data_IF_742765638203
#
_entry.id   IF_742765638203
#
_cell.length_a   1.000
_cell.length_b   1.000
_cell.length_c   1.000
_cell.angle_alpha   90.00
_cell.angle_beta   90.00
_cell.angle_gamma   90.00
#
_symmetry.space_group_name_H-M   'P 1'
#
loop_
_entity.id
_entity.type
_entity.pdbx_description
1 polymer ?
#
# COMPACT_ATOMS: atom_id res chain seq x y z
N UNK A 1 34.38 1.36 0.44
CA UNK A 1 33.52 0.88 1.96
C UNK A 1 32.71 -0.63 1.04
N UNK A 2 33.70 -1.22 1.33
CA UNK A 2 32.77 -3.25 1.39
C UNK A 2 31.46 -3.15 2.20
N UNK A 3 30.57 -2.69 1.13
CA UNK A 3 29.00 -3.38 1.63
C UNK A 3 28.94 -4.71 2.60
N UNK A 4 28.91 -4.82 3.85
CA UNK A 4 28.04 -5.94 4.75
C UNK A 4 27.85 -7.34 3.79
N UNK A 5 28.34 -7.90 3.96
CA UNK A 5 28.10 -9.03 2.83
C UNK A 5 26.13 -9.59 3.73
N UNK A 6 25.59 -9.22 3.06
CA UNK A 6 24.20 -9.40 3.30
C UNK A 6 23.77 -11.13 4.01
N UNK A 7 23.46 -11.12 5.20
CA UNK A 7 23.34 -12.57 5.91
C UNK A 7 22.53 -13.57 5.40
N UNK A 8 21.95 -13.38 4.16
CA UNK A 8 21.59 -14.46 3.33
C UNK A 8 22.13 -14.65 2.10
N UNK A 9 23.16 -14.29 1.82
CA UNK A 9 24.09 -14.71 0.92
C UNK A 9 24.75 -15.85 1.04
N UNK A 10 24.95 -16.34 2.49
CA UNK A 10 25.73 -17.47 2.67
C UNK A 10 24.83 -18.60 2.84
N UNK A 11 23.22 -18.27 2.71
CA UNK A 11 22.71 -19.46 2.79
C UNK A 11 22.84 -20.50 1.65
N UNK A 12 23.02 -21.72 2.07
CA UNK A 12 23.44 -22.60 1.36
C UNK A 12 21.71 -23.18 0.13
N UNK A 13 22.36 -23.42 -1.24
CA UNK A 13 21.58 -23.62 -1.82
C UNK A 13 20.07 -24.64 -1.68
N UNK A 14 20.07 -25.43 -0.86
CA UNK A 14 18.89 -25.75 0.04
C UNK A 14 18.15 -25.50 0.85
N UNK A 15 18.83 -24.35 1.65
CA UNK A 15 18.00 -23.77 2.37
C UNK A 15 17.27 -22.63 1.48
N UNK A 16 18.21 -22.00 0.97
CA UNK A 16 17.04 -20.90 -0.24
C UNK A 16 16.28 -21.83 -0.82
N UNK A 17 16.33 -22.85 -1.29
CA UNK A 17 14.83 -23.45 -1.83
C UNK A 17 14.02 -24.05 -0.79
N UNK A 18 13.89 -24.28 0.42
CA UNK A 18 13.32 -24.83 1.31
C UNK A 18 12.74 -23.21 1.30
N UNK A 19 12.98 -22.29 1.77
CA UNK A 19 12.65 -20.73 1.90
C UNK A 19 11.69 -20.49 0.73
N UNK A 20 11.77 -20.55 0.16
CA UNK A 20 11.40 -20.43 -1.63
C UNK A 20 10.17 -20.91 -1.58
N UNK A 21 10.25 -22.70 -1.43
CA UNK A 21 8.96 -23.25 -0.93
C UNK A 21 7.79 -23.42 -0.30
N UNK A 22 8.67 -22.89 0.97
CA UNK A 22 7.85 -22.79 2.44
C UNK A 22 7.17 -21.16 1.58
N UNK A 23 7.55 -20.60 1.55
CA UNK A 23 6.59 -19.02 1.12
C UNK A 23 5.81 -19.34 -0.06
N UNK A 24 6.12 -19.95 -0.99
CA UNK A 24 5.17 -20.51 -2.48
C UNK A 24 3.91 -21.11 -1.90
N UNK A 25 4.29 -22.25 -0.91
CA UNK A 25 3.20 -23.49 -0.44
C UNK A 25 2.44 -22.22 0.62
N UNK A 26 3.42 -21.74 1.55
CA UNK A 26 1.98 -20.21 2.36
C UNK A 26 1.64 -19.29 1.48
N UNK A 27 1.95 -19.00 0.23
CA UNK A 27 1.03 -18.37 -0.97
C UNK A 27 -0.13 -19.21 -1.47
N UNK A 28 0.65 -20.28 -1.81
CA UNK A 28 -0.56 -20.97 -2.15
C UNK A 28 -1.99 -21.53 -1.01
N UNK A 29 -1.83 -21.75 -0.04
CA UNK A 29 -2.37 -22.03 1.13
C UNK A 29 -3.11 -20.75 1.07
N UNK A 30 -3.14 -19.25 1.47
CA UNK A 30 -3.61 -18.69 1.91
C UNK A 30 -4.68 -18.22 0.65
N UNK A 31 -4.03 -18.41 -0.92
CA UNK A 31 -5.23 -18.69 -2.38
C UNK A 31 -6.15 -19.37 -1.60
N UNK A 32 -5.95 -20.77 -1.79
CA UNK A 32 -6.94 -21.51 -1.34
C UNK A 32 -7.76 -21.22 0.00
N UNK A 33 -7.57 -20.60 0.96
CA UNK A 33 -8.06 -19.93 1.79
C UNK A 33 -8.89 -18.29 1.29
N UNK A 34 -8.91 -18.00 0.66
CA UNK A 34 -9.57 -16.97 -0.33
C UNK A 34 -10.86 -17.23 0.37
N UNK A 35 -11.38 -17.99 -0.54
CA UNK A 35 -13.04 -18.35 -0.69
C UNK A 35 -13.37 -18.39 0.73
N UNK A 36 -13.11 -19.09 1.67
CA UNK A 36 -13.74 -19.35 2.83
C UNK A 36 -13.36 -18.03 3.62
N UNK A 37 -12.36 -17.29 3.62
CA UNK A 37 -12.62 -15.98 4.16
C UNK A 37 -13.15 -15.02 3.66
N UNK A 38 -13.01 -14.50 2.51
CA UNK A 38 -14.07 -13.82 1.69
C UNK A 38 -15.43 -14.18 2.40
N UNK A 39 -16.03 -15.48 2.21
CA UNK A 39 -17.46 -15.62 2.58
C UNK A 39 -17.14 -14.93 4.11
N UNK A 40 -16.70 -15.59 5.01
CA UNK A 40 -16.44 -15.25 6.38
C UNK A 40 -16.23 -13.47 6.70
N UNK A 41 -15.23 -12.24 5.64
CA UNK A 41 -15.45 -11.34 5.77
C UNK A 41 -16.88 -10.88 5.17
N UNK A 42 -17.57 -11.65 4.12
CA UNK A 42 -18.72 -10.59 3.53
C UNK A 42 -20.08 -11.27 4.65
N UNK A 43 -20.11 -12.43 5.44
CA UNK A 43 -20.81 -12.41 6.24
C UNK A 43 -20.91 -11.32 7.54
N UNK A 44 -19.31 -11.41 8.23
CA UNK A 44 -19.10 -9.99 9.46
C UNK A 44 -19.73 -8.52 8.91
N UNK A 45 -19.33 -7.93 7.67
CA UNK A 45 -19.80 -7.23 6.50
C UNK A 45 -21.39 -6.73 6.36
N UNK A 46 -21.63 -8.13 6.61
CA UNK A 46 -23.22 -8.16 6.37
C UNK A 46 -23.80 -7.98 7.73
N UNK A 47 -23.15 -8.79 8.53
CA UNK A 47 -23.62 -8.07 10.25
C UNK A 47 -23.40 -6.90 10.63
N UNK A 48 -22.27 -6.40 10.70
CA UNK A 48 -21.76 -5.18 10.48
C UNK A 48 -22.74 -4.19 9.56
N UNK A 49 -23.44 -4.18 8.15
CA UNK A 49 -24.04 -3.22 8.35
C UNK A 49 -25.44 -3.53 9.05
N UNK A 50 -25.95 -4.90 8.92
CA UNK A 50 -27.00 -4.91 9.77
C UNK A 50 -27.07 -4.70 11.37
N UNK A 51 -26.33 -4.28 11.65
CA UNK A 51 -26.21 -3.47 13.22
C UNK A 51 -26.27 -2.28 12.49
N UNK A 52 -26.10 -1.33 11.60
CA UNK A 52 -26.18 0.06 11.22
C UNK A 52 -24.29 1.06 11.33
N UNK A 53 -23.38 0.00 11.61
CA UNK A 53 -21.85 -0.05 10.94
C UNK A 53 -21.67 -0.22 9.47
N UNK A 54 -21.06 0.81 9.39
CA UNK A 54 -20.42 0.91 8.06
C UNK A 54 -19.15 0.99 7.73
N UNK A 55 -18.90 0.41 6.66
CA UNK A 55 -17.34 0.31 6.17
C UNK A 55 -16.16 1.41 6.47
N UNK A 56 -15.47 0.99 6.98
CA UNK A 56 -13.92 2.28 6.78
C UNK A 56 -13.81 3.09 5.73
N UNK A 57 -14.02 2.17 4.79
CA UNK A 57 -13.57 3.22 3.23
C UNK A 57 -14.63 4.12 3.17
N UNK A 58 -15.88 3.47 3.40
CA UNK A 58 -17.07 5.02 3.22
C UNK A 58 -16.63 6.12 4.47
N UNK A 59 -16.13 5.93 5.16
CA UNK A 59 -15.83 7.07 5.88
C UNK A 59 -14.75 8.29 5.40
N UNK A 60 -13.64 6.98 4.78
CA UNK A 60 -12.90 8.23 3.55
C UNK A 60 -13.66 8.61 2.31
N UNK A 61 -14.32 7.91 2.34
CA UNK A 61 -15.00 8.74 1.24
C UNK A 61 -15.79 9.14 1.25
N UNK A 62 -16.86 9.53 2.44
CA UNK A 62 -17.35 10.41 2.59
C UNK A 62 -16.90 11.58 3.39
N UNK A 63 -15.85 11.84 3.91
CA UNK A 63 -14.79 13.22 3.95
C UNK A 63 -14.02 13.70 2.88
N UNK A 64 -13.85 12.92 1.84
CA UNK A 64 -13.23 13.42 1.17
C UNK A 64 -14.13 13.90 -0.13
N UNK A 65 -16.05 13.37 0.06
CA UNK A 65 -16.92 14.14 -0.71
C UNK A 65 -17.21 15.79 -0.13
N UNK A 66 -16.85 15.78 1.02
CA UNK A 66 -16.81 17.12 1.60
C UNK A 66 -16.05 17.85 1.80
N UNK A 67 -15.21 17.17 1.44
CA UNK A 67 -13.97 18.56 1.57
C UNK A 67 -13.96 18.33 -0.12
N UNK A 68 -14.14 18.23 -1.22
CA UNK A 68 -14.34 17.84 -2.46
C UNK A 68 -15.13 19.26 -2.37
N UNK A 69 -16.45 19.31 -1.59
CA UNK A 69 -17.34 20.21 -1.92
C UNK A 69 -16.62 21.88 -1.07
N UNK A 70 -15.91 21.96 -0.44
CA UNK A 70 -15.14 23.03 -0.17
C UNK A 70 -15.07 22.83 1.09
N UNK A 71 -15.73 21.84 2.03
CA UNK A 71 -15.55 21.93 3.81
C UNK A 71 -14.13 21.84 3.58
N UNK A 72 -13.76 22.15 5.18
CA UNK A 72 -12.42 22.28 5.77
C UNK A 72 -12.00 20.30 6.47
N UNK A 73 -11.08 19.91 6.06
CA UNK A 73 -11.02 18.44 6.42
C UNK A 73 -11.17 18.07 7.55
N UNK A 74 -10.89 18.94 8.57
CA UNK A 74 -10.87 18.87 10.13
C UNK A 74 -12.53 19.09 10.41
N UNK A 75 -13.53 19.52 10.31
CA UNK A 75 -14.68 19.96 10.21
C UNK A 75 -15.48 18.78 9.52
N UNK A 76 -15.12 17.92 8.21
CA UNK A 76 -15.60 17.18 7.33
C UNK A 76 -15.50 15.59 8.31
N UNK A 77 -13.78 15.51 8.63
CA UNK A 77 -13.26 14.32 9.23
C UNK A 77 -14.05 14.20 11.09
N UNK A 78 -14.76 15.59 11.50
CA UNK A 78 -15.36 15.19 12.55
C UNK A 78 -16.42 14.72 12.53
N UNK A 79 -17.74 15.50 11.64
CA UNK A 79 -18.85 14.98 11.14
C UNK A 79 -18.93 13.43 10.80
N UNK A 80 -18.01 13.01 9.90
CA UNK A 80 -18.30 11.61 9.77
C UNK A 80 -17.91 11.20 10.48
N UNK A 81 -16.76 10.85 11.72
CA UNK A 81 -16.36 10.25 12.36
C UNK A 81 -17.61 10.24 13.47
N UNK A 82 -18.61 10.98 13.69
CA UNK A 82 -19.64 10.87 14.58
C UNK A 82 -20.73 10.19 14.00
N UNK A 83 -20.47 10.54 12.77
CA UNK A 83 -21.91 9.70 11.98
C UNK A 83 -21.48 8.04 11.77
N UNK A 84 -20.27 7.96 11.44
CA UNK A 84 -19.98 6.59 11.54
C UNK A 84 -19.51 6.08 12.91
N UNK A 85 -19.91 6.77 13.99
CA UNK A 85 -19.46 5.97 15.39
C UNK A 85 -17.89 6.00 15.80
N UNK A 86 -17.31 6.32 15.01
CA UNK A 86 -15.73 6.00 14.70
C UNK A 86 -15.05 7.06 15.82
N UNK A 87 -14.26 6.81 16.29
CA UNK A 87 -13.43 7.32 17.65
C UNK A 87 -12.45 8.45 16.87
N UNK A 88 -12.41 9.85 17.76
CA UNK A 88 -11.68 10.50 17.05
C UNK A 88 -10.50 10.86 18.04
N UNK A 89 -9.67 9.81 18.84
CA UNK A 89 -9.23 9.79 19.85
C UNK A 89 -8.45 8.50 20.12
N UNK A 90 -7.62 8.27 20.54
CA UNK A 90 -6.29 9.07 20.04
C UNK A 90 -6.54 10.00 18.67
N UNK A 91 -5.42 11.05 18.81
CA UNK A 91 -5.59 11.82 17.02
C UNK A 91 -5.22 10.93 16.17
N UNK A 92 -4.01 9.89 15.82
CA UNK A 92 -3.78 8.70 14.94
C UNK A 92 -5.12 8.05 14.60
N UNK A 93 -6.47 8.29 14.91
CA UNK A 93 -7.31 7.74 14.81
C UNK A 93 -8.30 8.36 13.33
N UNK A 94 -7.51 9.55 13.27
CA UNK A 94 -8.07 10.95 11.81
C UNK A 94 -6.59 10.56 11.20
N UNK A 95 -6.42 10.10 10.05
CA UNK A 95 -5.82 10.13 9.03
C UNK A 95 -5.43 11.69 8.74
N UNK A 96 -4.35 12.05 8.00
CA UNK A 96 -3.54 13.46 7.68
C UNK A 96 -4.85 13.44 6.11
N UNK A 97 -4.89 14.84 6.45
CA UNK A 97 -5.33 15.66 5.36
C UNK A 97 -4.90 15.30 3.48
N UNK A 98 -3.71 15.17 3.81
CA UNK A 98 -3.19 14.51 2.29
C UNK A 98 -4.25 14.41 1.12
N UNK A 99 -5.03 13.03 1.47
CA UNK A 99 -5.11 12.41 0.70
C UNK A 99 -6.17 12.77 0.69
N UNK A 100 -7.19 13.86 0.94
CA UNK A 100 -8.42 14.23 1.38
C UNK A 100 -8.50 15.62 0.07
N UNK A 101 -7.09 16.40 0.35
CA UNK A 101 -6.83 17.62 -0.31
C UNK A 101 -6.66 17.63 -1.81
N UNK A 102 -5.54 16.39 -1.91
CA UNK A 102 -5.19 15.80 -3.46
C UNK A 102 -6.18 14.93 -4.12
N UNK A 103 -7.07 14.55 -3.56
CA UNK A 103 -8.40 14.12 -4.11
C UNK A 103 -9.93 15.33 -4.71
N UNK A 104 -9.70 16.23 -3.62
CA UNK A 104 -10.23 17.49 -4.02
C UNK A 104 -9.55 17.89 -5.80
N UNK A 105 -8.56 18.34 -5.84
CA UNK A 105 -7.60 18.47 -6.86
C UNK A 105 -7.49 17.66 -8.31
N UNK A 106 -7.56 15.93 -8.20
CA UNK A 106 -7.38 15.52 -9.37
C UNK A 106 -8.33 14.32 -9.42
N UNK A 107 -9.46 14.33 -8.29
CA UNK A 107 -10.25 12.74 -7.71
C UNK A 107 -9.54 11.71 -7.91
N UNK A 108 -10.96 10.96 -7.91
CA UNK A 108 -10.04 9.11 -7.58
C UNK A 108 -9.15 9.03 -8.87
N UNK A 109 -9.52 9.42 -10.40
CA UNK A 109 -8.94 8.59 -11.23
C UNK A 109 -7.51 9.13 -11.20
N UNK A 110 -6.94 10.27 -10.60
CA UNK A 110 -6.07 10.98 -10.86
C UNK A 110 -4.64 9.62 -9.33
N UNK A 111 -5.71 9.74 -8.92
CA UNK A 111 -4.90 8.59 -7.69
C UNK A 111 -4.85 7.12 -8.14
N UNK A 112 -5.84 6.48 -8.64
CA UNK A 112 -5.57 5.74 -10.01
C UNK A 112 -4.32 5.44 -10.58
N UNK A 113 -4.39 6.66 -11.27
CA UNK A 113 -3.53 6.99 -12.54
C UNK A 113 -1.83 6.94 -11.27
N UNK A 114 -2.18 7.33 -10.22
CA UNK A 114 -0.80 7.73 -9.62
C UNK A 114 -0.22 6.72 -9.05
N UNK A 115 -1.13 5.51 -8.66
CA UNK A 115 -0.97 4.04 -8.06
C UNK A 115 -0.50 3.22 -9.22
N UNK A 116 -1.04 3.02 -10.25
CA UNK A 116 -0.47 2.67 -11.60
C UNK A 116 0.73 2.84 -12.23
N UNK A 117 1.13 4.05 -12.01
CA UNK A 117 2.62 4.92 -12.19
C UNK A 117 4.01 4.23 -11.46
N UNK A 118 2.95 4.23 -10.12
CA UNK A 118 3.91 4.01 -8.51
C UNK A 118 4.36 2.57 -8.54
N UNK A 119 3.17 1.08 -9.65
CA UNK A 119 3.38 0.41 -9.40
C UNK A 119 4.57 0.17 -10.28
N UNK A 120 4.36 0.51 -11.67
CA UNK A 120 5.93 0.18 -12.78
C UNK A 120 6.38 0.79 -12.60
N UNK A 121 6.48 2.19 -11.66
CA UNK A 121 8.01 2.40 -11.43
C UNK A 121 8.42 1.47 -10.59
N UNK A 122 8.05 0.46 -9.53
CA UNK A 122 8.85 -0.27 -8.46
C UNK A 122 9.00 -1.49 -9.02
N UNK A 123 8.45 -1.95 -10.05
CA UNK A 123 8.42 -3.07 -10.81
C UNK A 123 10.29 -2.51 -11.83
N UNK A 124 9.78 -1.59 -12.37
CA UNK A 124 11.66 -1.13 -13.00
C UNK A 124 12.19 -0.78 -12.35
N UNK A 125 12.30 0.02 -10.71
CA UNK A 125 13.54 0.27 -9.90
C UNK A 125 14.12 -0.94 -9.56
N UNK A 126 13.05 -1.96 -9.18
CA UNK A 126 13.55 -3.03 -8.06
C UNK A 126 14.13 -3.97 -9.34
N UNK A 127 13.97 -4.03 -10.30
CA UNK A 127 14.54 -4.93 -11.73
C UNK A 127 16.00 -3.94 -11.92
N UNK A 128 15.93 -2.59 -11.89
CA UNK A 128 17.34 -2.27 -11.86
C UNK A 128 18.62 -2.17 -11.07
N UNK A 129 17.73 -2.52 -9.60
CA UNK A 129 18.67 -1.95 -8.19
C UNK A 129 18.90 -3.64 -7.84
N UNK A 130 18.34 -4.52 -8.81
CA UNK A 130 19.21 -5.81 -8.95
C UNK A 130 19.95 -6.40 -9.94
N UNK A 131 19.89 -5.86 -10.81
CA UNK A 131 20.27 -5.64 -12.65
C UNK A 131 22.13 -6.57 -12.21
N UNK A 132 22.86 -5.51 -11.33
CA UNK A 132 24.10 -5.96 -11.43
C UNK A 132 24.11 -7.51 -10.13
N UNK A 133 23.39 -7.66 -9.89
CA UNK A 133 23.23 -9.22 -9.35
C UNK A 133 22.94 -10.55 -9.88
N UNK A 134 22.62 -10.30 -11.37
CA UNK A 134 22.04 -10.89 -12.50
C UNK A 134 20.93 -10.80 -12.87
N UNK A 135 20.40 -11.31 -14.09
CA UNK A 135 19.21 -11.08 -14.76
C UNK A 135 18.21 -11.73 -14.08
N UNK A 136 18.37 -13.09 -13.73
CA UNK A 136 17.25 -13.82 -12.90
C UNK A 136 16.95 -12.74 -11.76
N UNK A 137 17.96 -12.80 -10.79
CA UNK A 137 17.43 -11.93 -9.64
C UNK A 137 16.71 -10.38 -9.89
N UNK A 138 17.23 -10.04 -11.01
CA UNK A 138 16.65 -8.60 -11.78
C UNK A 138 14.92 -8.75 -11.94
N UNK A 139 14.91 -9.97 -12.78
CA UNK A 139 13.11 -10.30 -13.29
C UNK A 139 12.63 -10.89 -12.09
N UNK A 140 12.76 -11.52 -10.77
CA UNK A 140 12.86 -12.09 -9.89
C UNK A 140 12.15 -10.74 -9.06
N UNK A 141 13.03 -9.56 -8.94
CA UNK A 141 12.79 -8.49 -7.87
C UNK A 141 11.27 -7.45 -8.57
N UNK A 142 11.30 -7.61 -9.85
CA UNK A 142 10.73 -6.53 -10.65
C UNK A 142 9.37 -7.22 -10.30
N UNK A 143 9.45 -8.72 -11.16
CA UNK A 143 8.48 -9.67 -10.53
C UNK A 143 7.39 -10.03 -9.22
N UNK A 144 8.14 -9.96 -8.52
CA UNK A 144 7.91 -9.67 -6.87
C UNK A 144 6.90 -8.01 -6.67
N UNK A 145 8.03 -7.25 -7.36
CA UNK A 145 7.09 -6.04 -7.20
C UNK A 145 6.24 -5.67 -7.69
N UNK A 146 5.81 -6.07 -8.54
CA UNK A 146 5.00 -5.95 -9.42
C UNK A 146 3.29 -6.86 -9.18
N UNK A 147 4.01 -8.10 -8.64
CA UNK A 147 2.96 -9.14 -7.60
C UNK A 147 2.17 -8.47 -6.93
N UNK A 148 3.11 -8.35 -5.41
CA UNK A 148 2.74 -7.08 -4.44
C UNK A 148 2.10 -6.57 -5.11
N UNK A 149 2.49 -5.26 -5.80
CA UNK A 149 1.82 -3.74 -5.95
C UNK A 149 0.74 -4.29 -7.14
N UNK A 150 -0.08 -5.15 -7.40
CA UNK A 150 -1.49 -5.59 -7.90
C UNK A 150 -2.29 -5.01 -6.78
N UNK A 151 -2.07 -5.24 -5.81
CA UNK A 151 -3.53 -4.47 -4.75
C UNK A 151 -3.85 -3.36 -5.19
N UNK A 152 -2.71 -2.18 -5.62
CA UNK A 152 -3.16 -0.61 -6.02
C UNK A 152 -4.33 -0.76 -7.28
N UNK A 153 -4.82 -1.92 -7.71
CA UNK A 153 -5.79 -1.77 -9.15
C UNK A 153 -7.20 -2.26 -8.65
N UNK A 154 -6.98 -2.71 -7.38
CA UNK A 154 -8.45 -3.26 -6.92
C UNK A 154 -9.39 -1.93 -6.07
N UNK A 155 -10.28 -1.36 -7.20
CA UNK A 155 -11.15 0.24 -7.17
C UNK A 155 -11.10 0.23 -5.56
N UNK A 156 -11.44 -0.37 -4.59
CA UNK A 156 -11.88 0.19 -3.11
C UNK A 156 -9.97 -0.26 -2.47
N UNK A 157 -9.45 -0.53 -2.93
CA UNK A 157 -8.45 -0.62 -2.20
C UNK A 157 -7.20 0.28 -2.55
N UNK A 158 -7.08 0.51 -4.14
CA UNK A 158 -6.72 1.78 -4.57
C UNK A 158 -6.29 3.04 -4.32
N UNK A 159 -7.33 3.51 -3.23
CA UNK A 159 -7.25 5.00 -2.68
C UNK A 159 -7.05 4.64 -1.02
N UNK A 160 -6.65 3.97 -0.77
CA UNK A 160 -6.18 3.75 0.61
C UNK A 160 -4.79 4.18 0.81
N UNK A 161 -4.61 5.23 1.77
CA UNK A 161 -3.39 5.58 2.39
C UNK A 161 -2.52 4.18 2.26
N UNK A 162 -2.54 3.10 3.14
CA UNK A 162 -1.98 2.12 3.53
C UNK A 162 -0.89 1.67 1.82
N UNK A 163 -1.57 1.51 0.79
CA UNK A 163 -1.15 1.10 -0.26
C UNK A 163 -0.12 1.96 -0.98
N UNK A 164 -1.11 3.20 -0.91
CA UNK A 164 -0.01 4.25 -1.64
C UNK A 164 1.70 4.71 -0.83
N UNK A 165 0.83 4.80 0.67
CA UNK A 165 2.42 4.74 1.36
C UNK A 165 3.02 3.12 1.12
N UNK A 166 3.04 2.35 0.68
CA UNK A 166 3.80 0.90 1.08
C UNK A 166 4.39 1.31 -0.39
N UNK A 167 3.70 1.58 -1.37
CA UNK A 167 4.07 1.88 -2.94
C UNK A 167 5.27 2.74 -2.99
N UNK A 168 5.15 3.57 -2.78
CA UNK A 168 6.13 4.80 -2.50
C UNK A 168 7.29 4.76 -1.43
N UNK A 169 7.07 3.77 -0.12
CA UNK A 169 8.36 3.33 0.46
C UNK A 169 9.06 2.10 -0.36
N UNK A 170 8.02 1.14 -0.62
CA UNK A 170 8.91 0.33 -2.04
C UNK A 170 9.85 0.83 -2.68
N UNK A 171 9.11 1.69 -3.34
CA UNK A 171 10.33 2.55 -4.38
C UNK A 171 11.23 3.47 -3.59
N UNK A 172 11.07 3.84 -2.68
CA UNK A 172 12.33 4.21 -1.81
C UNK A 172 13.01 3.61 -1.38
N UNK A 173 12.94 2.55 -1.25
CA UNK A 173 13.85 1.46 -0.86
C UNK A 173 15.01 0.72 -1.94
N UNK A 174 13.58 0.81 -3.18
CA UNK A 174 14.75 0.26 -4.25
C UNK A 174 15.34 1.69 -5.28
N UNK A 175 15.39 2.62 -4.96
CA UNK A 175 16.11 3.84 -5.09
C UNK A 175 17.02 4.27 -4.27
N UNK A 176 16.95 3.69 -2.79
CA UNK A 176 18.62 4.29 -1.56
C UNK A 176 19.81 4.18 -2.09
N UNK A 177 20.11 2.71 -2.57
CA UNK A 177 21.39 2.39 -2.85
C UNK A 177 21.69 3.06 -4.50
N UNK A 178 21.04 4.12 -4.85
CA UNK A 178 21.83 4.32 -6.35
C UNK A 178 22.12 6.05 -6.13
N UNK A 179 21.87 6.80 -7.14
CA UNK A 179 21.93 7.89 -7.52
C UNK A 179 21.18 8.65 -6.91
N UNK A 180 19.42 8.29 -7.11
CA UNK A 180 18.58 8.68 -6.85
C UNK A 180 18.15 8.49 -5.57
N UNK A 181 19.03 8.68 -4.67
CA UNK A 181 18.99 8.66 -3.33
C UNK A 181 18.00 9.80 -2.41
N UNK A 182 18.26 11.02 -3.14
CA UNK A 182 17.38 12.10 -2.68
C UNK A 182 15.82 12.09 -3.55
N UNK A 183 15.40 11.69 -4.15
CA UNK A 183 14.73 11.01 -4.84
C UNK A 183 13.17 10.17 -3.78
N UNK A 184 14.34 9.25 -3.44
CA UNK A 184 14.38 8.11 -2.27
C UNK A 184 13.52 8.39 -1.09
N UNK A 185 14.71 9.61 -0.63
CA UNK A 185 14.22 10.32 0.45
C UNK A 185 12.90 11.35 0.21
N UNK A 186 12.54 11.21 -0.75
CA UNK A 186 11.84 12.46 -0.75
C UNK A 186 10.02 11.66 -0.72
N UNK A 187 10.27 10.80 -1.64
CA UNK A 187 9.05 9.48 -1.60
C UNK A 187 9.13 8.80 0.08
N UNK A 188 9.67 8.51 0.81
CA UNK A 188 9.52 7.91 2.42
C UNK A 188 8.93 9.00 2.49
N UNK A 189 9.57 10.63 2.97
CA UNK A 189 9.03 11.33 3.63
C UNK A 189 7.17 11.66 2.83
N UNK A 190 7.27 11.35 1.78
CA UNK A 190 5.85 11.80 1.56
C UNK A 190 4.74 10.12 1.26
N UNK A 191 5.48 9.11 1.60
CA UNK A 191 4.83 8.10 2.17
C UNK A 191 4.10 8.22 3.75
N UNK A 192 5.33 8.96 4.52
CA UNK A 192 4.72 9.58 5.67
C UNK A 192 3.35 9.99 6.07
N UNK A 193 3.97 11.22 5.42
CA UNK A 193 2.74 12.08 5.37
C UNK A 193 1.71 11.76 4.85
N UNK A 194 1.20 11.02 3.96
CA UNK A 194 0.23 10.20 3.19
C UNK A 194 -0.50 9.13 4.21
N UNK A 195 0.36 9.11 5.19
CA UNK A 195 0.01 7.64 6.50
C UNK A 195 -0.65 8.42 7.72
N UNK A 196 0.29 9.43 8.20
CA UNK A 196 0.15 9.87 9.61
C UNK A 196 -0.12 10.95 9.36
#
# INVERSE_FOLDING_TARGET
MKLPTHPLAHLPRWAALALLALTLLGSAWNVLALDTRDQAQRSDIAERTARGERPDMDLYRAINARVAAGESYHAAAAAEHREFAMPTSPFVTVRTPVLAWTSAWWGADGWRTIAALLWGANMLAWFNALRADGMGRALAGGALAGVFGMVAFIPDIAFSHDILAGLMLSLALALSAGRAWPLALLLAVLAILLRE
#
